data_IF_125974796315
#
_entry.id   IF_125974796315
#
_cell.length_a   1.000
_cell.length_b   1.000
_cell.length_c   1.000
_cell.angle_alpha   90.00
_cell.angle_beta   90.00
_cell.angle_gamma   90.00
#
_symmetry.space_group_name_H-M   'P 1'
#
loop_
_entity.id
_entity.type
_entity.pdbx_description
1 polymer ?
#
# COMPACT_ATOMS: atom_id res chain seq x y z
N UNK A 1 -3.56 9.03 22.75
CA UNK A 1 -3.25 8.91 21.11
C UNK A 1 -1.71 9.14 21.42
N UNK A 2 -0.67 8.31 21.28
CA UNK A 2 0.56 8.70 21.05
C UNK A 2 0.89 9.41 19.55
N UNK A 3 1.55 10.42 19.70
CA UNK A 3 1.86 11.31 18.41
C UNK A 3 2.36 10.13 17.10
N UNK A 4 1.68 10.95 15.89
CA UNK A 4 2.60 10.04 15.07
C UNK A 4 3.73 10.23 14.89
N UNK A 5 4.26 9.65 14.61
CA UNK A 5 6.02 9.76 13.74
C UNK A 5 5.80 9.97 12.43
N UNK A 6 5.10 9.97 11.34
CA UNK A 6 4.70 10.17 9.85
C UNK A 6 3.52 11.14 10.26
N UNK A 7 3.64 12.90 9.51
CA UNK A 7 2.98 13.52 9.57
C UNK A 7 2.48 14.37 7.72
N UNK A 8 2.01 14.18 7.28
CA UNK A 8 2.29 14.95 6.33
C UNK A 8 0.51 15.48 5.62
N UNK A 9 0.98 16.76 5.76
CA UNK A 9 -0.31 17.80 5.81
C UNK A 9 -0.74 18.52 4.45
N UNK A 10 -1.78 18.72 3.81
CA UNK A 10 -1.62 19.36 2.48
C UNK A 10 -0.58 19.18 1.45
N UNK A 11 -0.04 18.24 1.51
CA UNK A 11 1.28 18.25 0.88
C UNK A 11 0.80 18.86 -0.67
N UNK A 12 1.59 19.65 -1.23
CA UNK A 12 1.60 19.68 -2.75
C UNK A 12 2.92 19.65 -3.82
N UNK A 13 3.08 18.94 -4.68
CA UNK A 13 4.33 18.66 -5.74
C UNK A 13 4.46 18.79 -6.59
N UNK A 14 5.35 19.86 -7.16
CA UNK A 14 5.21 20.13 -8.79
C UNK A 14 6.90 20.34 -9.19
N UNK A 15 6.55 20.12 -10.55
CA UNK A 15 7.76 20.50 -11.38
C UNK A 15 7.60 21.31 -12.25
N UNK A 16 8.23 22.18 -12.19
CA UNK A 16 8.18 23.65 -12.86
C UNK A 16 6.36 24.21 -12.60
N UNK A 17 6.35 24.17 -13.91
CA UNK A 17 4.33 24.34 -14.21
C UNK A 17 3.55 23.04 -13.80
N UNK A 18 4.28 22.26 -13.83
CA UNK A 18 2.88 20.76 -13.37
C UNK A 18 3.46 20.47 -12.50
N UNK A 19 2.00 20.63 -11.96
CA UNK A 19 1.94 20.45 -10.33
C UNK A 19 1.54 18.76 -10.68
N UNK A 20 1.91 17.52 -9.66
CA UNK A 20 2.00 16.82 -9.73
C UNK A 20 1.25 15.56 -8.57
N UNK A 21 1.82 16.38 -7.68
CA UNK A 21 0.93 15.82 -6.49
C UNK A 21 0.15 17.36 -5.60
N UNK A 22 -1.16 16.96 -5.56
CA UNK A 22 -2.28 18.01 -4.72
C UNK A 22 -3.00 17.53 -3.29
N UNK A 23 -2.53 18.25 -2.41
CA UNK A 23 -3.16 18.63 -0.86
C UNK A 23 -3.26 17.04 -0.49
N UNK A 24 -1.95 16.29 -0.51
CA UNK A 24 -2.20 14.84 -0.26
C UNK A 24 -2.10 15.07 1.67
N UNK A 25 -2.52 14.41 2.25
CA UNK A 25 -2.90 14.20 3.76
C UNK A 25 -2.62 12.74 4.37
N UNK A 26 -1.88 12.42 4.88
CA UNK A 26 -1.58 11.03 5.87
C UNK A 26 -0.82 11.30 6.76
N UNK A 27 -0.96 10.37 8.06
CA UNK A 27 0.08 9.99 9.26
C UNK A 27 -0.35 8.38 9.57
N UNK A 28 1.56 8.46 10.28
CA UNK A 28 1.41 6.74 10.73
C UNK A 28 2.11 7.02 11.95
N UNK A 29 1.64 6.16 12.73
CA UNK A 29 2.22 6.00 14.04
C UNK A 29 3.70 5.42 14.05
N UNK A 30 4.29 5.20 14.98
CA UNK A 30 5.67 4.74 15.30
C UNK A 30 5.00 2.73 14.91
N UNK A 31 6.23 2.20 14.10
CA UNK A 31 6.16 0.74 13.92
C UNK A 31 4.70 0.33 13.26
N UNK A 32 3.90 1.34 12.43
CA UNK A 32 2.86 1.37 11.58
C UNK A 32 3.68 1.38 10.26
N UNK A 33 3.24 0.11 8.96
CA UNK A 33 3.92 0.54 7.79
C UNK A 33 2.25 1.14 6.68
N UNK A 34 2.36 1.65 6.13
CA UNK A 34 1.51 2.60 5.23
C UNK A 34 2.25 2.10 3.53
N UNK A 35 0.99 2.29 3.05
CA UNK A 35 1.31 1.85 1.54
C UNK A 35 1.02 2.55 0.99
N UNK A 36 1.41 3.53 0.12
CA UNK A 36 0.91 4.59 -1.36
C UNK A 36 0.59 3.65 -2.85
N UNK A 37 -0.56 3.27 -2.99
CA UNK A 37 -1.31 2.54 -4.03
C UNK A 37 -1.91 3.46 -5.10
N UNK A 38 -1.80 2.76 -6.47
CA UNK A 38 -2.32 3.79 -7.55
C UNK A 38 -1.73 3.54 -8.57
N UNK A 39 -2.54 3.62 -9.91
CA UNK A 39 -1.77 3.18 -11.24
C UNK A 39 -0.85 4.03 -11.36
N UNK A 40 0.06 3.80 -12.59
CA UNK A 40 1.22 4.69 -12.61
C UNK A 40 1.30 6.00 -13.03
N UNK A 41 2.03 6.89 -13.20
CA UNK A 41 2.52 8.34 -13.00
C UNK A 41 1.27 9.14 -12.74
N UNK A 42 0.44 8.66 -11.42
CA UNK A 42 -0.42 9.40 -10.38
C UNK A 42 0.39 10.30 -9.08
N UNK A 43 1.44 9.62 -8.88
CA UNK A 43 2.60 10.71 -7.83
C UNK A 43 3.26 10.30 -7.04
N UNK A 44 2.67 8.79 -6.66
CA UNK A 44 3.67 8.18 -5.24
C UNK A 44 4.79 8.01 -5.00
N UNK A 45 5.58 7.92 -6.46
CA UNK A 45 6.97 8.17 -5.72
C UNK A 45 7.65 9.57 -5.68
N UNK A 46 6.86 10.46 -6.33
CA UNK A 46 7.11 12.17 -5.98
C UNK A 46 6.78 12.35 -4.63
N UNK A 47 5.76 11.94 -4.16
CA UNK A 47 5.05 11.96 -2.91
C UNK A 47 6.25 11.39 -1.70
N UNK A 48 6.87 10.18 -2.05
CA UNK A 48 7.91 9.57 -1.19
C UNK A 48 9.06 10.20 -1.14
N UNK A 49 9.31 11.01 -2.71
CA UNK A 49 10.89 11.59 -2.57
C UNK A 49 10.66 12.90 -1.74
N UNK A 50 8.96 13.67 -1.84
CA UNK A 50 9.19 14.74 -0.64
C UNK A 50 9.07 14.10 0.94
N UNK A 51 8.50 13.20 1.20
CA UNK A 51 8.97 12.93 2.74
C UNK A 51 10.61 12.17 2.72
N UNK A 52 11.56 12.00 1.75
CA UNK A 52 12.70 11.96 1.85
C UNK A 52 13.14 13.30 1.67
N UNK A 53 12.64 14.19 1.40
CA UNK A 53 13.87 15.78 1.05
C UNK A 53 14.28 15.55 -0.06
N UNK A 54 14.03 15.30 -0.98
CA UNK A 54 14.75 15.35 -2.07
C UNK A 54 13.84 16.33 -3.64
N UNK A 55 12.68 16.22 -2.83
CA UNK A 55 11.54 16.94 -3.38
C UNK A 55 11.34 17.77 -2.41
N UNK A 56 11.31 19.40 -2.94
CA UNK A 56 10.59 20.05 -2.34
C UNK A 56 8.86 20.34 -2.26
N UNK A 57 8.45 20.86 -1.46
CA UNK A 57 7.13 21.35 -1.40
C UNK A 57 6.92 22.48 -1.96
N UNK A 58 5.17 22.47 -2.46
CA UNK A 58 4.79 23.92 -3.20
C UNK A 58 4.10 24.00 -2.03
N UNK A 59 3.24 23.33 -1.71
CA UNK A 59 2.22 23.80 -0.51
C UNK A 59 2.50 22.78 0.38
N UNK A 60 1.86 22.99 1.91
CA UNK A 60 1.70 21.74 2.91
C UNK A 60 2.66 21.93 3.94
N UNK A 61 2.79 20.83 4.57
CA UNK A 61 4.10 20.62 5.19
C UNK A 61 3.93 19.08 5.86
N UNK A 62 5.59 18.71 5.87
CA UNK A 62 5.54 17.13 6.76
C UNK A 62 6.24 17.33 7.75
N UNK A 63 6.04 16.59 8.55
CA UNK A 63 6.60 16.34 10.29
C UNK A 63 6.92 14.94 10.23
N UNK A 64 8.09 14.89 10.76
CA UNK A 64 8.83 13.59 11.34
C UNK A 64 9.23 14.04 12.89
N UNK A 65 8.56 12.97 13.93
CA UNK A 65 8.85 12.86 14.69
C UNK A 65 8.02 14.00 15.73
N UNK A 66 6.89 14.62 15.31
CA UNK A 66 6.88 16.21 15.59
C UNK A 66 7.65 17.24 14.99
N UNK A 67 8.50 17.02 14.68
CA UNK A 67 9.37 17.95 13.81
C UNK A 67 8.90 18.16 12.43
N UNK A 68 8.92 19.62 12.15
CA UNK A 68 8.77 20.09 10.63
C UNK A 68 10.16 19.63 10.06
N UNK A 69 10.00 19.16 9.13
CA UNK A 69 11.08 18.56 7.95
C UNK A 69 11.02 19.11 6.35
N UNK A 70 9.24 19.68 6.33
CA UNK A 70 9.37 20.07 5.02
C UNK A 70 8.50 21.28 4.80
N UNK A 71 8.57 22.32 4.26
CA UNK A 71 7.76 23.44 4.00
C UNK A 71 7.71 24.12 2.86
N UNK A 72 6.86 25.02 2.30
CA UNK A 72 7.05 25.81 0.59
C UNK A 72 8.51 26.81 1.32
N UNK A 73 9.33 26.78 2.32
CA UNK A 73 9.96 27.94 2.63
C UNK A 73 11.37 27.10 3.37
N UNK A 74 10.98 26.05 3.53
CA UNK A 74 12.01 24.99 4.79
C UNK A 74 12.35 23.79 4.05
N UNK A 75 13.13 22.58 3.23
CA UNK A 75 13.67 21.63 3.49
C UNK A 75 14.78 21.51 4.17
N UNK A 76 14.63 20.54 5.15
CA UNK A 76 15.94 19.72 5.66
C UNK A 76 16.22 18.36 4.69
N UNK A 77 17.55 18.93 4.16
CA UNK A 77 18.14 17.56 3.37
C UNK A 77 18.02 16.10 3.84
N UNK A 78 17.99 15.36 2.56
CA UNK A 78 17.63 13.93 3.45
C UNK A 78 19.03 13.24 4.42
N UNK A 79 19.95 13.91 4.50
CA UNK A 79 21.17 13.08 5.20
C UNK A 79 20.76 13.12 6.33
N UNK A 80 20.13 14.48 6.71
CA UNK A 80 19.68 14.78 8.51
C UNK A 80 18.49 14.35 8.53
N UNK A 81 17.12 13.58 8.06
CA UNK A 81 16.26 13.54 8.12
C UNK A 81 15.71 12.10 9.06
N UNK A 82 17.30 11.20 9.05
CA UNK A 82 16.96 10.13 9.57
C UNK A 82 16.19 9.35 8.85
N UNK A 83 15.78 9.06 7.53
CA UNK A 83 15.19 8.28 6.93
C UNK A 83 16.45 7.39 6.35
N UNK A 84 15.92 5.90 5.98
CA UNK A 84 16.39 5.01 5.29
C UNK A 84 15.34 4.90 3.72
N UNK A 85 16.20 4.90 2.89
CA UNK A 85 15.56 4.61 1.60
C UNK A 85 15.79 3.41 0.84
N UNK A 86 14.84 2.41 -0.30
CA UNK A 86 15.11 1.90 -0.52
C UNK A 86 14.55 2.07 -1.87
N UNK A 87 15.66 2.31 -3.12
CA UNK A 87 14.96 2.43 -4.60
C UNK A 87 14.71 1.16 -5.29
N UNK A 88 13.77 1.07 -6.35
CA UNK A 88 13.52 0.44 -7.29
C UNK A 88 14.70 -0.18 -7.98
N UNK A 89 15.62 -0.13 -7.54
CA UNK A 89 17.12 -1.08 -8.79
C UNK A 89 17.85 -1.31 -7.98
N UNK A 90 17.04 -1.05 -6.29
CA UNK A 90 18.44 -1.49 -4.80
C UNK A 90 19.56 -0.87 -5.26
N UNK A 91 19.39 -0.30 -6.29
CA UNK A 91 20.73 0.68 -6.04
C UNK A 91 22.11 0.53 -5.56
N UNK A 92 22.73 -0.79 -5.35
CA UNK A 92 23.44 -1.50 -4.27
C UNK A 92 24.80 -0.94 -5.33
N UNK A 93 25.90 -0.46 -4.28
CA UNK A 93 26.72 -0.50 -5.26
C UNK A 93 27.71 -1.55 -5.68
N UNK A 94 28.02 -1.90 -7.00
CA UNK A 94 28.23 -3.05 -7.79
C UNK A 94 29.97 -3.44 -7.47
N UNK A 95 30.74 -2.62 -7.36
CA UNK A 95 31.89 -2.57 -6.46
C UNK A 95 32.57 -2.77 -5.88
N UNK A 96 31.55 -2.91 -4.32
CA UNK A 96 31.70 -2.78 -2.97
C UNK A 96 31.04 -4.93 -2.95
N UNK A 97 31.86 -4.84 -1.59
CA UNK A 97 31.31 -6.51 -0.75
C UNK A 97 29.66 -5.87 -0.34
N UNK A 98 29.35 -7.06 0.21
CA UNK A 98 27.96 -6.96 0.60
C UNK A 98 28.36 -6.80 2.01
N UNK A 99 29.54 -6.56 2.50
CA UNK A 99 29.66 -6.08 3.79
C UNK A 99 29.86 -4.76 3.77
N UNK A 100 30.70 -4.07 2.93
CA UNK A 100 30.75 -2.80 2.07
C UNK A 100 29.80 -2.04 1.76
N UNK A 101 28.48 -2.76 1.36
CA UNK A 101 27.58 -2.09 0.71
C UNK A 101 26.60 -1.80 2.27
N UNK A 102 26.51 -2.91 3.03
CA UNK A 102 25.63 -2.27 4.12
C UNK A 102 26.50 -1.17 5.08
N UNK A 103 27.60 -1.38 5.40
CA UNK A 103 28.19 -0.59 6.02
C UNK A 103 28.26 0.92 5.63
N UNK A 104 28.13 0.87 4.52
CA UNK A 104 28.33 2.30 3.85
C UNK A 104 27.93 3.50 4.22
N UNK A 105 26.81 3.59 5.17
CA UNK A 105 26.04 4.85 5.58
C UNK A 105 26.47 4.57 6.59
N UNK A 106 27.52 3.96 7.87
CA UNK A 106 28.11 3.77 9.18
C UNK A 106 29.91 3.46 8.89
N UNK A 107 30.12 4.08 8.01
CA UNK A 107 31.34 4.09 7.45
C UNK A 107 32.21 5.22 8.50
N UNK A 108 31.87 5.69 8.83
CA UNK A 108 32.42 6.78 10.52
C UNK A 108 31.96 6.22 11.62
N UNK A 109 31.57 4.69 11.86
CA UNK A 109 31.31 4.31 13.34
C UNK A 109 33.04 3.53 13.53
N UNK A 110 33.50 3.02 14.61
CA UNK A 110 34.28 2.36 15.02
C UNK A 110 33.94 0.80 14.03
N UNK A 111 35.00 0.85 13.98
CA UNK A 111 35.24 -0.81 13.11
C UNK A 111 34.82 -1.45 13.57
N UNK A 112 34.91 -1.77 14.95
CA UNK A 112 34.20 -3.56 15.87
C UNK A 112 32.51 -3.18 15.92
N UNK A 113 32.12 -1.89 15.98
CA UNK A 113 31.02 -1.76 16.32
C UNK A 113 30.12 -1.49 14.61
N UNK A 114 30.74 -1.33 13.69
CA UNK A 114 30.27 -1.22 12.04
C UNK A 114 30.18 -3.21 11.72
N UNK A 115 31.36 -3.93 12.20
CA UNK A 115 31.21 -5.07 11.58
C UNK A 115 30.06 -6.25 12.68
N UNK A 116 30.18 -5.83 14.05
CA UNK A 116 28.80 -6.13 14.42
C UNK A 116 27.65 -5.78 13.69
N UNK A 117 27.55 -4.61 13.29
CA UNK A 117 26.07 -4.21 13.21
C UNK A 117 25.69 -4.76 11.18
N UNK A 118 26.84 -4.87 11.16
CA UNK A 118 26.82 -5.50 9.54
C UNK A 118 26.35 -6.87 9.94
N UNK A 119 26.96 -7.86 10.93
CA UNK A 119 26.84 -9.59 11.33
C UNK A 119 25.07 -9.41 11.77
N UNK A 120 24.47 -8.53 12.89
CA UNK A 120 23.15 -8.61 13.09
C UNK A 120 22.34 -7.96 11.99
N UNK A 121 22.75 -7.30 11.14
CA UNK A 121 21.77 -6.83 10.14
C UNK A 121 21.56 -8.50 9.20
N UNK A 122 23.21 -8.47 8.35
CA UNK A 122 23.00 -9.76 7.26
C UNK A 122 22.24 -11.03 8.00
N UNK A 123 22.08 -11.00 9.71
CA UNK A 123 21.15 -12.10 9.99
C UNK A 123 19.74 -11.85 10.26
N UNK A 124 19.51 -10.53 10.78
CA UNK A 124 18.20 -10.44 10.38
C UNK A 124 17.44 -10.30 9.00
N UNK A 125 17.85 -10.39 8.12
CA UNK A 125 17.68 -10.66 6.51
C UNK A 125 18.00 -11.93 6.31
N UNK A 126 18.27 -13.02 6.21
CA UNK A 126 18.82 -14.36 6.51
C UNK A 126 20.10 -14.76 5.56
N UNK A 127 21.02 -13.64 5.71
CA UNK A 127 22.12 -14.21 4.71
C UNK A 127 23.43 -13.81 5.40
N UNK A 128 23.36 -14.77 6.72
CA UNK A 128 24.78 -14.69 7.72
C UNK A 128 26.05 -14.33 6.86
N UNK A 129 26.12 -15.26 6.16
CA UNK A 129 27.36 -16.09 5.31
C UNK A 129 27.74 -15.34 4.18
N UNK A 130 27.18 -13.61 4.15
CA UNK A 130 27.61 -13.64 2.21
C UNK A 130 28.07 -12.32 2.71
N UNK A 131 29.18 -11.94 3.12
CA UNK A 131 29.87 -10.35 3.67
C UNK A 131 30.34 -10.27 2.71
N UNK A 132 31.71 -11.30 2.09
CA UNK A 132 32.87 -11.05 1.01
C UNK A 132 31.79 -11.25 -0.64
N UNK A 133 30.66 -11.62 -0.42
CA UNK A 133 29.88 -11.39 -1.93
C UNK A 133 29.84 -10.44 -2.72
N UNK A 134 29.48 -10.07 -4.10
CA UNK A 134 28.96 -8.71 -5.00
C UNK A 134 27.77 -8.82 -5.12
N UNK A 135 26.92 -7.89 -4.89
CA UNK A 135 26.03 -8.08 -5.80
C UNK A 135 25.55 -8.64 -6.54
N UNK A 136 26.40 -8.47 -7.93
CA UNK A 136 26.26 -9.40 -9.11
C UNK A 136 26.06 -10.98 -9.00
N UNK A 137 26.51 -11.77 -8.12
CA UNK A 137 26.63 -12.81 -7.45
C UNK A 137 25.00 -13.49 -6.92
N UNK A 138 24.41 -12.41 -6.49
CA UNK A 138 23.04 -12.65 -5.66
C UNK A 138 21.73 -12.54 -6.69
N UNK A 139 20.65 -13.10 -6.31
CA UNK A 139 19.19 -13.29 -6.84
C UNK A 139 18.70 -11.98 -6.51
N UNK A 140 17.61 -11.22 -7.60
CA UNK A 140 17.36 -10.15 -7.19
C UNK A 140 16.63 -10.17 -5.81
N UNK A 141 15.61 -11.13 -4.96
CA UNK A 141 15.44 -11.14 -3.54
C UNK A 141 16.04 -11.14 -2.66
N UNK A 142 17.38 -11.61 -3.04
CA UNK A 142 18.80 -11.71 -2.06
C UNK A 142 19.37 -10.05 -2.44
N UNK A 143 19.00 -9.32 -3.37
CA UNK A 143 19.94 -8.17 -3.46
C UNK A 143 19.16 -6.88 -3.24
N UNK A 144 17.32 -7.54 -2.82
CA UNK A 144 16.60 -6.71 -1.87
C UNK A 144 16.75 -6.70 -0.61
N UNK A 145 16.93 -7.79 0.29
CA UNK A 145 17.62 -7.96 1.36
C UNK A 145 18.59 -7.57 1.81
N UNK A 146 19.68 -7.31 1.06
CA UNK A 146 20.91 -6.79 1.45
C UNK A 146 20.69 -4.61 1.26
N UNK A 147 19.65 -4.35 -0.04
CA UNK A 147 19.24 -3.07 -0.11
C UNK A 147 18.44 -2.63 1.75
N UNK A 148 17.70 -3.46 1.94
CA UNK A 148 17.65 -3.16 3.26
C UNK A 148 18.13 -3.18 4.68
N UNK A 149 18.53 -4.21 4.14
CA UNK A 149 19.77 -4.00 5.47
C UNK A 149 20.91 -2.85 5.86
N UNK A 150 21.20 -2.42 4.13
CA UNK A 150 21.49 -1.20 3.95
C UNK A 150 21.30 -0.07 4.21
N UNK A 151 19.75 0.31 3.98
CA UNK A 151 18.79 1.17 4.54
C UNK A 151 18.71 1.32 5.99
N UNK A 152 18.66 0.08 6.55
CA UNK A 152 18.52 -0.11 8.40
C UNK A 152 20.09 0.21 8.83
N UNK A 153 21.47 0.05 8.56
CA UNK A 153 22.37 -0.38 8.89
C UNK A 153 22.68 1.35 10.02
N UNK A 154 22.15 2.46 9.32
CA UNK A 154 22.21 3.91 10.50
C UNK A 154 21.06 3.92 11.56
N UNK A 155 19.70 3.06 11.65
CA UNK A 155 19.03 3.01 12.24
C UNK A 155 18.40 4.29 11.78
N UNK A 156 17.40 4.52 11.05
CA UNK A 156 16.69 5.31 10.59
C UNK A 156 15.35 5.03 11.44
N UNK A 157 14.39 6.39 11.67
CA UNK A 157 13.49 6.39 12.16
C UNK A 157 12.10 5.94 11.18
N UNK A 158 12.54 6.45 9.90
CA UNK A 158 11.61 5.85 8.93
C UNK A 158 12.34 5.55 7.74
N UNK A 159 11.72 4.37 7.44
CA UNK A 159 11.93 3.45 5.65
C UNK A 159 11.32 3.98 5.14
N UNK A 160 11.92 4.13 3.64
CA UNK A 160 11.11 4.21 2.53
C UNK A 160 11.42 3.40 1.20
N UNK A 161 10.17 3.01 0.43
CA UNK A 161 10.48 1.84 0.02
C UNK A 161 9.75 2.04 -1.64
N UNK A 162 10.44 2.44 -2.80
CA UNK A 162 10.07 2.79 -4.05
C UNK A 162 9.82 1.04 -4.60
N UNK A 163 8.62 0.90 -5.29
CA UNK A 163 8.23 -0.68 -5.79
C UNK A 163 9.32 -1.44 -5.41
N UNK A 164 9.55 -2.01 -4.17
CA UNK A 164 10.65 -2.56 -3.90
C UNK A 164 10.56 -4.14 -4.32
N UNK A 165 9.33 -4.41 -4.85
CA UNK A 165 9.20 -5.88 -5.10
C UNK A 165 9.00 -6.19 -7.16
N UNK A 166 8.98 -5.50 -7.56
CA UNK A 166 8.61 -4.72 -8.98
C UNK A 166 9.52 -5.91 -10.13
N UNK A 167 11.12 -5.96 -9.59
CA UNK A 167 11.70 -6.67 -10.39
C UNK A 167 11.66 -8.35 -10.20
N UNK A 168 10.60 -8.76 -9.39
CA UNK A 168 10.72 -10.22 -8.92
C UNK A 168 9.44 -11.01 -9.48
N UNK A 169 9.31 -11.92 -9.60
CA UNK A 169 8.10 -12.69 -10.03
C UNK A 169 7.03 -12.58 -9.37
N UNK A 170 5.51 -12.94 -9.67
CA UNK A 170 4.54 -12.75 -8.81
C UNK A 170 4.64 -13.84 -7.61
N UNK A 171 5.17 -14.90 -7.92
CA UNK A 171 4.80 -16.02 -6.76
C UNK A 171 5.49 -15.51 -5.47
N UNK A 172 6.74 -15.33 -6.23
CA UNK A 172 8.15 -15.00 -4.73
C UNK A 172 8.11 -13.30 -4.02
N UNK A 173 6.85 -12.29 -5.06
CA UNK A 173 6.63 -11.29 -3.87
C UNK A 173 5.77 -11.09 -2.83
N UNK A 174 4.77 -11.97 -3.15
CA UNK A 174 3.81 -11.89 -2.11
C UNK A 174 4.63 -12.89 -0.44
N UNK A 175 5.18 -13.35 -0.88
CA UNK A 175 6.22 -14.32 0.36
C UNK A 175 7.21 -13.47 0.92
N UNK A 176 7.84 -12.59 0.17
CA UNK A 176 8.50 -11.57 0.31
C UNK A 176 8.61 -10.60 1.24
N UNK A 177 7.23 -9.67 0.73
CA UNK A 177 6.64 -8.79 0.86
C UNK A 177 6.16 -9.03 2.48
N UNK A 178 5.43 -10.47 2.79
CA UNK A 178 5.21 -11.17 4.22
C UNK A 178 6.54 -10.82 5.18
N UNK A 179 8.00 -11.33 4.52
CA UNK A 179 8.72 -11.00 5.28
C UNK A 179 9.21 -10.23 5.65
N UNK A 180 9.62 -9.20 4.53
CA UNK A 180 10.06 -8.54 4.75
C UNK A 180 9.15 -7.45 5.91
N UNK A 181 7.48 -7.24 6.37
CA UNK A 181 6.97 -7.14 7.06
C UNK A 181 7.59 -7.75 8.18
N UNK A 182 7.85 -8.87 8.29
CA UNK A 182 7.96 -9.45 9.60
C UNK A 182 8.90 -8.86 10.50
N UNK A 183 10.01 -8.74 9.33
CA UNK A 183 11.33 -7.68 9.90
C UNK A 183 10.93 -6.54 10.46
N UNK A 184 10.03 -5.64 9.33
CA UNK A 184 10.01 -4.20 10.12
C UNK A 184 9.05 -4.57 11.52
N UNK A 185 8.29 -4.76 11.35
CA UNK A 185 7.63 -5.37 12.44
C UNK A 185 8.26 -5.83 13.88
N UNK A 186 9.26 -7.00 13.93
CA UNK A 186 9.87 -7.42 14.72
C UNK A 186 10.74 -6.23 15.62
N UNK A 187 11.15 -5.28 14.55
CA UNK A 187 12.36 -4.13 14.64
C UNK A 187 11.63 -2.81 15.30
N UNK A 188 10.56 -2.92 15.14
CA UNK A 188 9.62 -1.79 15.53
C UNK A 188 9.54 -0.93 14.14
N UNK A 189 9.75 -0.67 12.90
CA UNK A 189 10.51 -0.10 12.25
C UNK A 189 9.40 0.54 11.52
N UNK A 190 9.26 1.71 11.64
CA UNK A 190 8.05 2.62 10.21
C UNK A 190 8.28 2.59 8.92
N UNK A 191 7.38 2.61 8.75
CA UNK A 191 8.26 2.13 6.64
C UNK A 191 6.90 2.67 6.16
N UNK A 192 7.02 3.85 4.75
CA UNK A 192 6.14 3.52 3.78
C UNK A 192 6.32 2.79 2.43
N UNK A 193 5.86 2.22 1.92
CA UNK A 193 6.23 1.83 1.00
C UNK A 193 5.44 2.44 -0.56
N UNK A 194 6.12 2.31 -1.51
CA UNK A 194 5.02 2.64 -2.97
C UNK A 194 5.13 1.51 -4.05
N UNK A 195 3.82 0.86 -4.18
CA UNK A 195 3.54 -0.47 -4.88
C UNK A 195 2.01 0.46 -6.00
N UNK A 196 2.01 -0.42 -7.19
CA UNK A 196 0.89 -0.41 -7.98
C UNK A 196 0.25 -1.71 -8.09
N UNK A 197 0.76 -2.82 -7.20
CA UNK A 197 0.26 -3.91 -6.78
C UNK A 197 -0.69 -4.20 -5.29
N UNK A 198 -2.24 -4.66 -5.56
CA UNK A 198 -3.01 -4.89 -4.26
C UNK A 198 -2.40 -5.78 -3.60
N UNK A 199 -1.77 -6.83 -4.22
CA UNK A 199 -1.53 -7.94 -3.31
C UNK A 199 -0.13 -7.51 -2.24
N UNK A 200 0.89 -6.99 -2.86
CA UNK A 200 1.83 -6.44 -2.49
C UNK A 200 1.54 -5.47 -0.19
N UNK A 201 0.27 -4.61 -1.34
CA UNK A 201 -0.36 -3.29 -0.23
C UNK A 201 -0.94 -4.26 0.46
N UNK A 202 -1.96 -5.24 0.62
CA UNK A 202 -2.31 -6.23 1.31
C UNK A 202 -1.76 -6.86 2.46
N UNK A 203 -0.61 -7.49 1.71
CA UNK A 203 0.25 -8.34 2.34
C UNK A 203 1.45 -7.41 3.37
N UNK A 204 1.67 -6.13 3.36
CA UNK A 204 2.71 -5.45 4.09
C UNK A 204 2.20 -4.52 5.01
N UNK A 205 1.19 -3.37 4.22
CA UNK A 205 0.39 -2.71 4.90
C UNK A 205 0.10 -2.66 6.27
N UNK A 206 -0.33 -1.40 7.52
CA UNK A 206 -1.23 -1.21 8.32
C UNK A 206 -2.19 -0.43 7.70
N UNK A 207 -1.85 0.47 6.88
CA UNK A 207 -2.23 1.71 6.44
C UNK A 207 -2.44 1.87 4.86
N UNK A 208 -3.52 1.98 3.98
CA UNK A 208 -2.64 1.81 2.27
C UNK A 208 -3.69 3.63 2.39
N UNK A 209 -2.99 4.23 1.12
CA UNK A 209 -3.58 5.14 0.74
C UNK A 209 -3.34 4.95 -0.80
N UNK A 210 -4.85 5.45 -1.19
CA UNK A 210 -5.17 4.97 -2.76
C UNK A 210 -5.28 6.31 -3.46
N UNK A 211 -3.98 6.51 -4.30
CA UNK A 211 -3.98 7.50 -4.80
C UNK A 211 -4.42 7.77 -6.88
N UNK A 212 -4.96 8.49 -7.24
CA UNK A 212 -5.25 8.73 -8.32
C UNK A 212 -5.30 10.47 -8.86
N UNK A 213 -4.54 10.40 -9.86
CA UNK A 213 -4.40 12.07 -10.55
C UNK A 213 -4.14 12.97 -9.68
N UNK A 214 -2.67 12.54 -8.81
CA UNK A 214 -1.82 13.67 -8.05
C UNK A 214 -2.83 13.47 -6.34
N UNK A 215 -4.05 13.33 -6.69
CA UNK A 215 -4.66 13.56 -5.08
C UNK A 215 -4.92 11.80 -4.41
N UNK A 216 -4.77 11.91 -2.68
CA UNK A 216 -4.81 10.91 -2.08
C UNK A 216 -6.51 10.93 -2.13
N UNK A 217 -7.37 10.13 -2.94
CA UNK A 217 -8.36 9.29 -2.62
C UNK A 217 -8.74 9.12 -1.32
N UNK A 218 -8.46 8.29 -0.53
CA UNK A 218 -8.51 7.22 0.86
C UNK A 218 -7.57 7.09 1.47
N UNK A 219 -7.24 6.87 2.89
CA UNK A 219 -6.13 6.58 3.24
C UNK A 219 -7.02 5.83 4.68
N UNK A 220 -6.47 4.83 4.55
CA UNK A 220 -7.69 3.69 5.35
C UNK A 220 -7.21 2.09 5.55
N UNK A 221 -7.15 1.44 6.09
CA UNK A 221 -6.87 0.05 6.60
C UNK A 221 -7.22 -0.93 5.44
N UNK A 222 -6.55 -2.09 4.67
CA UNK A 222 -7.23 -2.81 3.61
C UNK A 222 -8.36 -2.76 3.79
N UNK A 223 -9.04 -3.58 5.09
CA UNK A 223 -10.30 -3.56 5.29
C UNK A 223 -11.58 -2.69 4.83
N UNK A 224 -11.34 -1.45 5.40
CA UNK A 224 -12.33 -0.63 5.10
C UNK A 224 -11.90 -0.14 3.53
N UNK A 225 -10.49 -0.11 3.12
CA UNK A 225 -10.47 0.33 1.62
C UNK A 225 -11.67 -0.57 0.84
N UNK A 226 -12.16 -1.49 0.92
CA UNK A 226 -12.17 -2.97 0.36
C UNK A 226 -14.01 -2.57 0.59
N UNK A 227 -14.47 -2.56 1.96
CA UNK A 227 -15.55 -2.55 2.74
C UNK A 227 -16.10 -1.52 2.42
N UNK A 228 -15.78 -0.23 2.41
CA UNK A 228 -16.00 1.21 2.66
C UNK A 228 -15.31 2.06 2.10
N UNK A 229 -15.30 2.09 0.45
CA UNK A 229 -14.64 2.91 -0.30
C UNK A 229 -15.10 4.20 -0.30
N UNK A 230 -14.26 5.36 -0.28
CA UNK A 230 -15.00 6.59 -0.04
C UNK A 230 -15.46 7.04 -1.04
N UNK A 231 -14.92 6.66 -2.99
CA UNK A 231 -15.49 6.84 -3.96
C UNK A 231 -15.91 5.90 -4.94
N UNK A 232 -15.89 5.84 -5.79
CA UNK A 232 -16.28 4.80 -7.35
C UNK A 232 -14.75 4.57 -7.38
N UNK A 233 -14.36 5.57 -7.56
CA UNK A 233 -12.66 4.76 -8.41
C UNK A 233 -12.16 3.72 -6.91
N UNK A 234 -11.92 3.87 -5.94
CA UNK A 234 -11.71 3.00 -4.76
C UNK A 234 -12.40 1.70 -4.75
N UNK A 235 -13.31 1.90 -4.81
CA UNK A 235 -14.25 0.81 -5.45
C UNK A 235 -14.02 -0.55 -6.51
N UNK A 236 -13.81 0.00 -7.26
CA UNK A 236 -13.00 -0.52 -8.57
C UNK A 236 -11.88 -0.78 -8.69
N UNK A 237 -10.67 -0.16 -8.06
CA UNK A 237 -9.47 -0.20 -8.06
C UNK A 237 -8.86 -0.98 -6.86
N UNK A 238 -9.57 -1.03 -5.83
CA UNK A 238 -9.56 -2.24 -4.66
C UNK A 238 -10.01 -4.03 -5.05
N UNK A 239 -11.06 -3.84 -5.63
CA UNK A 239 -11.26 -5.11 -6.00
C UNK A 239 -12.26 -4.84 -6.70
N UNK A 240 -13.12 -6.22 -7.33
CA UNK A 240 -13.76 -6.50 -8.25
C UNK A 240 -15.11 -6.48 -7.25
N UNK A 241 -16.44 -5.25 -8.37
CA UNK A 241 -17.39 -5.03 -7.44
C UNK A 241 -18.63 -4.95 -8.70
N UNK A 242 -20.20 -4.45 -8.06
CA UNK A 242 -20.87 -4.09 -9.01
C UNK A 242 -21.39 -3.15 -8.13
N UNK A 243 -21.89 -1.69 -9.13
CA UNK A 243 -22.64 -0.81 -8.29
C UNK A 243 -23.89 -0.79 -8.39
N UNK A 244 -25.03 -1.28 -7.76
CA UNK A 244 -26.10 -1.47 -8.37
C UNK A 244 -27.73 -0.39 -8.08
N UNK A 245 -28.02 0.07 -8.31
CA UNK A 245 -29.36 1.28 -8.29
C UNK A 245 -30.17 0.46 -7.15
N UNK A 246 -30.49 1.85 -6.31
CA UNK A 246 -31.51 0.92 -4.99
C UNK A 246 -32.21 2.16 -4.56
N UNK A 247 -33.37 2.42 -4.15
CA UNK A 247 -34.17 3.07 -3.57
C UNK A 247 -34.03 2.71 -1.67
N UNK A 248 -33.79 4.15 -1.30
CA UNK A 248 -33.90 4.16 0.22
C UNK A 248 -35.41 4.05 0.75
N UNK A 249 -35.52 2.42 1.31
CA UNK A 249 -37.01 2.67 2.23
C UNK A 249 -36.77 3.25 3.70
N UNK A 250 -35.92 3.45 4.32
CA UNK A 250 -35.59 4.34 5.51
C UNK A 250 -34.53 4.11 5.90
N UNK A 251 -34.49 4.80 7.30
CA UNK A 251 -32.75 5.38 7.26
C UNK A 251 -31.97 4.63 7.89
N UNK A 252 -32.22 2.38 7.61
CA UNK A 252 -31.41 1.71 7.82
C UNK A 252 -31.18 0.79 6.72
N UNK A 253 -32.29 0.97 5.25
CA UNK A 253 -32.88 -0.45 4.65
C UNK A 253 -32.92 0.62 2.99
N UNK A 254 -32.34 -0.19 1.92
CA UNK A 254 -32.21 0.24 0.82
C UNK A 254 -32.86 -1.31 -0.29
N UNK A 255 -33.85 -0.76 -0.51
CA UNK A 255 -34.31 -1.64 -1.81
C UNK A 255 -33.37 -1.76 -3.06
N UNK A 256 -32.95 -2.96 -3.30
CA UNK A 256 -32.29 -3.60 -4.84
C UNK A 256 -33.19 -4.20 -5.04
N UNK A 257 -33.01 -4.66 -6.53
CA UNK A 257 -33.38 -5.87 -7.29
C UNK A 257 -32.87 -6.92 -6.60
N UNK A 258 -32.08 -7.19 -5.77
CA UNK A 258 -31.04 -8.12 -5.01
C UNK A 258 -31.91 -8.67 -4.00
N UNK A 259 -32.35 -7.44 -3.29
CA UNK A 259 -32.80 -7.69 -2.23
C UNK A 259 -33.07 -6.35 -1.09
N UNK A 260 -34.01 -6.38 -0.37
CA UNK A 260 -34.04 -5.47 0.77
C UNK A 260 -32.78 -5.82 1.35
N UNK A 261 -31.91 -4.90 1.76
CA UNK A 261 -30.29 -4.52 2.33
C UNK A 261 -30.74 -3.99 3.16
N UNK A 262 -29.86 -4.27 4.90
CA UNK A 262 -29.64 -3.50 5.52
C UNK A 262 -27.85 -2.58 5.73
N UNK A 263 -27.94 -1.54 5.91
CA UNK A 263 -27.00 -1.02 6.04
C UNK A 263 -26.69 0.87 6.38
N UNK A 264 -25.54 0.95 6.59
CA UNK A 264 -25.46 2.44 6.94
C UNK A 264 -25.31 3.51 5.67
N UNK A 265 -26.25 4.03 5.38
CA UNK A 265 -26.69 5.22 4.92
C UNK A 265 -25.96 6.41 4.98
N UNK A 266 -25.31 7.05 4.18
CA UNK A 266 -24.37 8.18 4.17
C UNK A 266 -25.27 9.26 4.45
N UNK A 267 -24.82 10.28 5.30
CA UNK A 267 -25.88 11.40 5.90
C UNK A 267 -26.36 12.41 5.03
N UNK A 268 -27.83 12.45 5.05
CA UNK A 268 -28.54 13.31 4.00
C UNK A 268 -29.16 12.54 2.95
N UNK A 269 -29.26 10.67 3.39
CA UNK A 269 -30.57 10.19 2.38
C UNK A 269 -31.45 10.66 3.22
N UNK A 270 -32.72 10.14 2.34
CA UNK A 270 -33.96 10.32 2.09
C UNK A 270 -35.10 9.18 2.42
N UNK A 271 -35.96 8.67 2.54
CA UNK A 271 -36.63 7.83 2.15
C UNK A 271 -37.23 8.10 0.76
N UNK A 272 -37.18 7.20 -0.19
CA UNK A 272 -37.43 7.30 -1.70
C UNK A 272 -36.45 7.96 -2.82
N UNK A 273 -35.18 8.33 -2.09
CA UNK A 273 -34.05 8.68 -2.53
C UNK A 273 -33.32 7.58 -3.06
N UNK A 274 -32.51 7.64 -4.63
CA UNK A 274 -32.07 6.75 -5.25
C UNK A 274 -30.43 6.67 -5.02
N UNK A 275 -29.67 5.85 -4.62
CA UNK A 275 -28.73 5.16 -4.49
C UNK A 275 -28.06 4.85 -5.14
N UNK A 276 -26.61 4.19 -4.80
CA UNK A 276 -26.21 2.93 -5.51
C UNK A 276 -25.60 2.02 -4.39
N UNK A 277 -25.32 0.91 -4.48
CA UNK A 277 -25.03 0.12 -3.77
C UNK A 277 -23.94 -0.46 -4.04
N UNK A 278 -22.89 -0.61 -3.54
CA UNK A 278 -21.55 -1.24 -3.93
C UNK A 278 -21.64 -3.03 -3.83
N UNK A 279 -21.77 -3.96 -4.33
CA UNK A 279 -22.07 -5.37 -4.74
C UNK A 279 -20.76 -6.26 -4.93
N UNK A 280 -20.29 -6.83 -3.44
CA UNK A 280 -18.88 -7.58 -4.00
C UNK A 280 -19.43 -9.16 -4.24
N UNK A 281 -18.46 -9.55 -4.95
CA UNK A 281 -18.53 -11.17 -5.53
C UNK A 281 -18.87 -11.71 -3.85
N UNK A 282 -18.24 -11.46 -2.60
CA UNK A 282 -17.88 -12.39 -1.75
C UNK A 282 -19.70 -11.81 -0.98
N UNK A 283 -20.47 -10.98 -1.45
CA UNK A 283 -21.75 -11.05 -0.65
C UNK A 283 -22.62 -11.65 -1.77
N UNK A 284 -22.53 -12.25 -2.74
CA UNK A 284 -23.55 -12.86 -3.45
C UNK A 284 -23.48 -14.53 -2.91
N UNK A 285 -24.55 -14.86 -2.02
CA UNK A 285 -24.13 -16.28 -1.79
C UNK A 285 -25.24 -17.08 -2.47
N UNK A 286 -25.14 -18.20 -2.88
CA UNK A 286 -26.09 -19.05 -3.51
C UNK A 286 -26.75 -19.83 -2.66
N UNK A 287 -28.25 -19.80 -3.06
CA UNK A 287 -29.29 -20.30 -1.97
C UNK A 287 -30.26 -20.56 -2.96
N UNK A 288 -30.52 -22.36 -2.52
CA UNK A 288 -32.13 -22.85 -3.37
C UNK A 288 -33.30 -22.37 -2.95
N UNK A 289 -33.25 -21.88 -1.55
CA UNK A 289 -34.47 -21.70 -0.95
C UNK A 289 -35.43 -20.03 -1.45
N UNK A 290 -34.11 -18.99 -1.92
CA UNK A 290 -34.29 -18.24 -2.54
C UNK A 290 -35.41 -18.23 -3.54
N UNK A 291 -36.26 -16.89 -3.28
CA UNK A 291 -37.05 -16.80 -4.95
C UNK A 291 -36.99 -16.13 -5.47
N UNK A 292 -35.28 -15.13 -5.62
CA UNK A 292 -34.72 -14.68 -6.18
C UNK A 292 -33.86 -15.29 -7.61
N UNK A 293 -34.21 -15.19 -8.68
CA UNK A 293 -32.95 -15.90 -9.49
C UNK A 293 -32.25 -15.05 -10.52
N UNK A 294 -30.99 -15.49 -10.79
CA UNK A 294 -30.24 -14.96 -11.41
C UNK A 294 -29.85 -16.17 -12.38
N UNK A 295 -29.41 -15.75 -14.36
CA UNK A 295 -29.11 -16.19 -14.91
C UNK A 295 -27.29 -16.19 -15.16
N UNK A 296 -26.65 -17.53 -15.24
CA UNK A 296 -25.28 -17.75 -15.06
C UNK A 296 -24.79 -17.05 -16.83
N UNK A 297 -24.26 -16.01 -17.34
CA UNK A 297 -23.83 -15.63 -18.38
C UNK A 297 -22.69 -16.70 -18.14
N UNK A 298 -21.09 -16.31 -17.33
CA UNK A 298 -19.97 -16.65 -17.50
C UNK A 298 -19.76 -17.47 -16.15
N UNK A 299 -18.41 -18.50 -16.21
CA UNK A 299 -18.20 -19.23 -15.39
C UNK A 299 -16.32 -19.26 -15.34
N UNK A 300 -15.76 -18.22 -14.44
CA UNK A 300 -14.00 -18.59 -14.63
C UNK A 300 -13.83 -18.97 -13.40
N UNK A 301 -12.70 -20.18 -13.79
CA UNK A 301 -11.94 -21.01 -12.72
C UNK A 301 -10.72 -20.38 -12.12
N UNK A 302 -10.52 -19.94 -10.68
CA UNK A 302 -9.95 -19.64 -10.22
C UNK A 302 -9.22 -20.09 -9.05
N UNK A 303 -8.79 -21.55 -9.59
CA UNK A 303 -8.37 -22.40 -8.51
C UNK A 303 -9.58 -22.74 -7.28
N UNK A 304 -8.98 -22.59 -6.13
CA UNK A 304 -10.06 -22.65 -4.82
C UNK A 304 -11.55 -22.07 -5.00
N UNK A 305 -11.75 -21.17 -6.12
CA UNK A 305 -13.16 -20.78 -6.45
C UNK A 305 -13.55 -20.78 -7.72
N UNK A 306 -14.36 -20.14 -8.02
CA UNK A 306 -15.57 -20.02 -8.72
C UNK A 306 -15.39 -18.73 -8.99
N UNK A 307 -15.44 -17.68 -10.04
CA UNK A 307 -16.09 -16.82 -10.77
C UNK A 307 -17.42 -16.53 -11.08
N UNK A 308 -19.02 -15.92 -11.05
CA UNK A 308 -19.74 -16.17 -11.63
C UNK A 308 -19.89 -14.81 -11.68
N UNK A 309 -20.35 -14.83 -13.38
CA UNK A 309 -21.07 -13.18 -13.79
C UNK A 309 -22.63 -14.00 -14.06
N UNK A 310 -23.56 -13.56 -13.40
CA UNK A 310 -25.15 -13.16 -13.31
C UNK A 310 -25.64 -12.23 -13.66
N UNK A 311 -26.58 -12.43 -14.53
CA UNK A 311 -27.56 -11.74 -15.32
C UNK A 311 -28.70 -11.52 -14.20
N UNK A 312 -29.44 -10.50 -13.88
CA UNK A 312 -30.48 -10.23 -13.26
C UNK A 312 -31.94 -9.74 -14.43
N UNK A 313 -32.88 -10.05 -13.38
CA UNK A 313 -34.07 -9.62 -14.46
C UNK A 313 -34.12 -8.53 -15.49
N UNK A 314 -33.90 -7.06 -14.58
CA UNK A 314 -33.37 -5.93 -15.20
C UNK A 314 -32.03 -6.16 -16.52
N UNK A 315 -31.53 -7.30 -16.45
CA UNK A 315 -30.12 -6.99 -17.38
C UNK A 315 -28.81 -6.67 -16.70
N UNK A 316 -28.94 -5.93 -15.57
CA UNK A 316 -27.39 -5.46 -14.73
C UNK A 316 -26.73 -6.89 -14.28
N UNK A 317 -25.62 -7.04 -14.13
CA UNK A 317 -24.98 -7.92 -14.27
C UNK A 317 -23.68 -7.75 -13.18
N UNK A 318 -24.20 -9.17 -11.97
CA UNK A 318 -23.30 -9.38 -10.81
C UNK A 318 -22.27 -10.22 -11.08
N UNK A 319 -21.89 -10.40 -9.93
CA UNK A 319 -20.18 -10.96 -9.68
C UNK A 319 -21.13 -11.97 -8.29
N UNK A 320 -20.33 -13.18 -8.47
CA UNK A 320 -20.80 -14.09 -7.21
C UNK A 320 -19.47 -15.22 -7.28
N UNK A 321 -18.62 -15.15 -6.02
CA UNK A 321 -17.57 -15.83 -5.54
C UNK A 321 -18.35 -17.30 -5.16
N UNK A 322 -17.95 -18.36 -5.51
CA UNK A 322 -18.26 -19.68 -4.87
C UNK A 322 -16.69 -20.58 -5.30
N UNK A 323 -17.11 -20.97 -3.62
CA UNK A 323 -15.95 -22.02 -3.62
C UNK A 323 -15.59 -23.78 -4.14
N UNK A 324 -14.92 -23.94 -4.88
CA UNK A 324 -14.61 -25.19 -5.93
C UNK A 324 -15.07 -26.17 -5.23
N UNK A 325 -15.21 -26.30 -4.04
CA UNK A 325 -15.66 -27.58 -3.69
C UNK A 325 -17.72 -27.78 -3.50
N UNK A 326 -18.33 -26.43 -3.78
CA UNK A 326 -19.57 -26.41 -3.99
C UNK A 326 -20.26 -26.46 -5.31
N UNK A 327 -20.41 -27.82 -5.83
CA UNK A 327 -21.02 -28.42 -7.18
C UNK A 327 -22.69 -28.40 -6.56
#
# INVERSE_FOLDING_TARGET
MTAPLLEVSAASVAYGDNSVVHEATLSLARGEIGCLLGPSGCGKTTLLRAIAGIEPLQQGEIRLNGTLVSSPRFTTPPERRRVGMVFQDFALFPHLDIADNIGFGISRQRRAQRRRRIDELLRLVGLPDYHERYPHELSGGQQQRIALARALAPGPELLLMDEPFSSMDVELREDLAREVRSILKSENITAILVTHDQHEAFAMADQIGVMHSGRMLQWDSGYNLYHQPAVPFVADFIGQGVLLDGEVIDSGHISTELALLEGNLPAGCKPGGRVQVLVRPDDIIHDDLSSRKATIKARAFRGASYLYTLALPSGAEILSLVLSHHD
#
